data_IF_356568253081
#
_entry.id   IF_356568253081
#
_cell.length_a   1.000
_cell.length_b   1.000
_cell.length_c   1.000
_cell.angle_alpha   90.00
_cell.angle_beta   90.00
_cell.angle_gamma   90.00
#
_symmetry.space_group_name_H-M   'P 1'
#
loop_
_entity.id
_entity.type
_entity.pdbx_description
1 polymer ?
#
# COMPACT_ATOMS: atom_id res chain seq x y z
N UNK A 1 -12.66 -23.81 -14.36
CA UNK A 1 -13.63 -22.47 -13.93
C UNK A 1 -12.65 -21.59 -13.32
N UNK A 2 -12.90 -20.19 -12.65
CA UNK A 2 -12.33 -19.55 -12.47
C UNK A 2 -12.56 -19.45 -10.77
N UNK A 3 -11.48 -19.29 -9.94
CA UNK A 3 -11.69 -18.80 -8.71
C UNK A 3 -11.52 -17.65 -8.39
N UNK A 4 -11.93 -16.95 -7.53
CA UNK A 4 -11.35 -15.71 -7.25
C UNK A 4 -12.59 -15.18 -5.56
N UNK A 5 -11.42 -14.44 -5.32
CA UNK A 5 -11.66 -13.99 -3.59
C UNK A 5 -12.13 -12.39 -3.59
N UNK A 6 -12.86 -11.97 -2.79
CA UNK A 6 -12.95 -10.25 -2.52
C UNK A 6 -11.91 -9.89 -2.17
N UNK A 7 -10.55 -10.70 -1.27
CA UNK A 7 -9.35 -10.23 -0.73
C UNK A 7 -8.85 -11.20 -1.05
N UNK A 8 -7.40 -10.99 -1.13
CA UNK A 8 -5.76 -11.30 -1.17
C UNK A 8 -5.53 -12.39 -0.28
N UNK A 9 -5.99 -11.65 1.39
CA UNK A 9 -5.63 -12.33 2.52
C UNK A 9 -6.83 -11.88 3.45
N UNK A 10 -6.83 -12.54 4.44
CA UNK A 10 -7.66 -12.38 5.70
C UNK A 10 -7.18 -12.48 6.96
N UNK A 11 -7.82 -11.84 7.95
CA UNK A 11 -7.13 -11.46 9.28
C UNK A 11 -8.32 -12.77 10.23
N UNK A 12 -8.42 -13.31 11.31
CA UNK A 12 -8.71 -13.98 12.34
C UNK A 12 -9.86 -12.69 12.97
N UNK A 13 -11.32 -13.53 12.47
CA UNK A 13 -12.66 -12.58 12.72
C UNK A 13 -13.32 -12.20 11.49
N UNK A 14 -12.30 -11.98 10.56
CA UNK A 14 -12.96 -11.61 9.41
C UNK A 14 -13.80 -12.62 8.69
N UNK A 15 -14.54 -12.48 7.37
CA UNK A 15 -15.12 -12.87 6.94
C UNK A 15 -14.90 -12.98 5.59
N UNK A 16 -14.78 -13.55 4.39
CA UNK A 16 -14.37 -13.80 3.39
C UNK A 16 -15.42 -14.34 2.33
N UNK A 17 -14.89 -13.84 1.04
CA UNK A 17 -15.66 -14.32 -0.36
C UNK A 17 -15.75 -15.21 -1.58
N UNK A 18 -15.37 -16.28 -1.36
CA UNK A 18 -15.33 -16.71 -2.54
C UNK A 18 -16.50 -17.51 -3.71
N UNK A 19 -15.84 -17.06 -5.28
CA UNK A 19 -16.93 -16.86 -6.27
C UNK A 19 -16.15 -17.92 -7.47
N UNK A 20 -17.18 -18.78 -7.75
CA UNK A 20 -16.05 -19.70 -8.90
C UNK A 20 -17.20 -19.29 -10.27
N UNK A 21 -16.44 -19.14 -11.07
CA UNK A 21 -17.19 -18.86 -12.64
C UNK A 21 -16.98 -19.91 -14.00
N UNK A 22 -17.84 -20.73 -13.78
CA UNK A 22 -18.12 -22.05 -14.28
C UNK A 22 -19.32 -21.99 -15.27
N UNK A 23 -18.95 -22.15 -16.67
CA UNK A 23 -20.17 -22.71 -17.56
C UNK A 23 -20.83 -23.45 -17.42
N UNK A 24 -22.25 -23.64 -17.12
CA UNK A 24 -23.57 -24.20 -17.24
C UNK A 24 -24.76 -24.40 -17.67
N UNK A 25 -24.11 -24.65 -19.33
CA UNK A 25 -25.28 -24.21 -20.12
C UNK A 25 -26.71 -25.30 -20.12
N UNK A 26 -26.62 -26.45 -19.17
CA UNK A 26 -28.07 -27.69 -19.33
C UNK A 26 -28.36 -27.35 -17.76
N UNK A 27 -27.95 -26.20 -16.90
CA UNK A 27 -28.85 -25.77 -15.31
C UNK A 27 -28.39 -26.81 -14.67
N UNK A 28 -27.13 -27.74 -14.99
CA UNK A 28 -27.27 -29.38 -14.21
C UNK A 28 -26.92 -29.23 -12.79
N UNK A 29 -26.02 -28.21 -12.49
CA UNK A 29 -25.38 -28.08 -11.50
C UNK A 29 -26.57 -27.88 -9.94
N UNK A 30 -26.21 -28.53 -9.09
CA UNK A 30 -27.15 -28.18 -7.64
C UNK A 30 -26.45 -27.34 -6.28
N UNK A 31 -25.09 -27.30 -6.38
CA UNK A 31 -24.06 -26.73 -5.98
C UNK A 31 -22.41 -27.03 -5.75
N UNK A 32 -21.56 -26.89 -4.87
CA UNK A 32 -20.48 -26.58 -5.03
C UNK A 32 -19.99 -27.11 -3.57
N UNK A 33 -18.62 -27.85 -3.51
CA UNK A 33 -18.01 -28.51 -2.60
C UNK A 33 -16.72 -27.51 -2.39
N UNK A 34 -16.40 -27.15 -1.38
CA UNK A 34 -15.24 -25.57 -1.19
C UNK A 34 -14.48 -26.37 -0.54
N UNK A 35 -13.11 -26.76 -1.00
CA UNK A 35 -11.85 -27.45 0.09
C UNK A 35 -11.29 -26.24 0.31
N UNK A 36 -10.89 -26.14 1.63
CA UNK A 36 -9.67 -25.23 2.19
C UNK A 36 -8.42 -26.05 2.32
N UNK A 37 -7.08 -25.88 2.10
CA UNK A 37 -6.43 -26.80 2.53
C UNK A 37 -5.14 -25.63 2.97
N UNK A 38 -4.33 -25.50 4.39
CA UNK A 38 -3.09 -24.60 4.63
C UNK A 38 -2.26 -25.48 4.42
N UNK A 39 -1.32 -24.99 3.09
CA UNK A 39 -0.22 -25.20 2.78
C UNK A 39 0.91 -25.70 3.75
N UNK A 40 0.49 -25.26 4.80
CA UNK A 40 2.06 -25.51 5.88
C UNK A 40 1.80 -26.28 6.98
N UNK A 41 0.33 -26.33 7.87
CA UNK A 41 -0.06 -27.03 8.83
C UNK A 41 -0.73 -28.36 8.31
N UNK A 42 -1.36 -28.71 7.16
CA UNK A 42 -2.13 -29.52 6.15
C UNK A 42 -3.06 -29.38 6.89
N UNK A 43 -3.99 -28.39 7.76
CA UNK A 43 -5.18 -27.86 8.06
C UNK A 43 -6.11 -28.30 6.94
N UNK A 44 -7.38 -28.82 6.99
CA UNK A 44 -8.39 -28.64 5.86
C UNK A 44 -9.83 -28.10 6.26
N UNK A 45 -10.51 -27.33 5.95
CA UNK A 45 -12.02 -27.23 6.00
C UNK A 45 -12.81 -27.38 4.76
N UNK A 46 -13.70 -27.52 5.12
CA UNK A 46 -14.76 -28.33 3.71
C UNK A 46 -16.11 -27.21 4.11
N UNK A 47 -16.59 -26.39 2.50
CA UNK A 47 -17.74 -26.23 2.91
C UNK A 47 -18.64 -26.26 1.59
N UNK A 48 -19.95 -26.72 1.79
CA UNK A 48 -20.83 -26.97 1.29
C UNK A 48 -21.89 -25.88 0.71
N UNK A 49 -22.15 -25.47 -0.55
CA UNK A 49 -22.89 -24.33 -1.05
C UNK A 49 -23.83 -24.76 -2.42
N UNK A 50 -24.75 -24.27 -2.02
CA UNK A 50 -25.87 -24.43 -3.17
C UNK A 50 -26.03 -23.14 -4.48
N UNK A 51 -24.89 -22.26 -3.86
CA UNK A 51 -24.56 -21.00 -4.83
C UNK A 51 -23.21 -21.30 -5.10
N UNK A 52 -22.54 -20.79 -6.14
CA UNK A 52 -21.35 -20.35 -6.58
C UNK A 52 -20.63 -19.53 -6.07
N UNK A 53 -21.36 -18.98 -5.30
CA UNK A 53 -20.26 -17.92 -3.91
C UNK A 53 -20.41 -19.03 -2.89
N UNK A 54 -19.12 -18.72 -1.88
CA UNK A 54 -19.27 -19.37 -0.76
C UNK A 54 -18.97 -18.03 0.43
N UNK A 55 -19.22 -17.67 1.47
CA UNK A 55 -18.60 -16.72 2.81
C UNK A 55 -18.22 -17.66 3.70
N UNK A 56 -17.41 -17.81 4.07
CA UNK A 56 -16.20 -18.05 5.25
C UNK A 56 -15.80 -16.88 5.99
N UNK A 57 -16.08 -17.02 7.44
CA UNK A 57 -15.45 -16.47 8.60
C UNK A 57 -14.50 -17.05 9.30
N UNK A 58 -13.35 -16.78 9.07
CA UNK A 58 -11.94 -17.18 9.61
C UNK A 58 -11.81 -16.99 11.40
N UNK A 59 -11.56 -18.06 11.84
CA UNK A 59 -12.23 -17.46 13.22
C UNK A 59 -10.41 -18.09 13.88
N UNK A 60 -10.18 -18.30 15.16
CA UNK A 60 -9.25 -18.67 15.93
C UNK A 60 -8.94 -20.35 15.81
N UNK A 61 -10.04 -20.92 15.38
CA UNK A 61 -9.50 -22.41 14.89
C UNK A 61 -8.65 -22.55 13.44
N UNK A 62 -8.94 -21.66 12.72
CA UNK A 62 -8.00 -21.33 11.18
C UNK A 62 -6.64 -20.87 11.64
N UNK A 63 -5.59 -22.20 11.02
CA UNK A 63 -4.26 -22.28 11.26
C UNK A 63 -3.73 -20.45 10.21
N UNK A 64 -2.75 -19.90 10.62
CA UNK A 64 -2.04 -18.84 9.97
C UNK A 64 -1.17 -19.08 8.68
N UNK A 65 -0.96 -18.56 7.63
CA UNK A 65 -0.46 -19.08 6.47
C UNK A 65 -0.85 -19.27 5.43
N UNK A 66 -0.48 -19.66 3.93
CA UNK A 66 -1.29 -19.66 3.05
C UNK A 66 -1.95 -21.33 2.64
N UNK A 67 -3.12 -20.60 2.39
CA UNK A 67 -3.73 -21.49 1.77
C UNK A 67 -4.52 -21.79 0.85
N UNK A 68 -4.60 -22.82 0.19
CA UNK A 68 -5.28 -23.10 -0.90
C UNK A 68 -6.63 -23.22 -1.10
N UNK A 69 -7.45 -23.00 -2.10
CA UNK A 69 -9.29 -23.44 -2.31
C UNK A 69 -9.20 -24.41 -3.12
N UNK A 70 -9.43 -25.38 -3.14
CA UNK A 70 -10.10 -26.05 -4.30
C UNK A 70 -11.63 -26.27 -4.54
N UNK A 71 -12.23 -26.02 -5.59
CA UNK A 71 -14.33 -26.08 -5.71
C UNK A 71 -14.18 -27.50 -6.72
N UNK A 72 -15.54 -27.91 -6.41
CA UNK A 72 -15.34 -29.03 -6.86
C UNK A 72 -17.33 -28.84 -7.36
N UNK A 73 -18.02 -29.43 -8.54
CA UNK A 73 -19.55 -28.77 -8.47
C UNK A 73 -19.99 -30.12 -8.45
N UNK A 74 -21.65 -29.46 -7.70
CA UNK A 74 -22.48 -31.14 -7.92
C UNK A 74 -23.37 -30.83 -9.07
N UNK A 75 -23.46 -32.22 -9.26
CA UNK A 75 -24.45 -32.09 -10.82
C UNK A 75 -25.95 -32.76 -9.75
N UNK A 76 -27.15 -32.18 -10.14
CA UNK A 76 -28.23 -32.67 -10.41
C UNK A 76 -28.33 -34.11 -10.96
N UNK A 77 -29.20 -34.81 -10.44
CA UNK A 77 -29.73 -35.95 -10.76
C UNK A 77 -28.76 -37.05 -11.77
N UNK A 78 -27.31 -36.71 -11.51
CA UNK A 78 -26.19 -37.74 -12.15
C UNK A 78 -27.24 -39.31 -11.62
N UNK A 79 -27.19 -39.95 -12.49
CA UNK A 79 -27.35 -41.68 -12.57
C UNK A 79 -25.87 -41.79 -11.45
N UNK A 80 -26.50 -42.68 -9.97
CA UNK A 80 -25.02 -43.11 -9.19
C UNK A 80 -23.76 -43.39 -10.11
N UNK A 81 -24.16 -44.22 -11.32
CA UNK A 81 -22.72 -44.84 -11.85
C UNK A 81 -22.00 -43.26 -12.94
N UNK A 82 -22.70 -42.43 -13.23
CA UNK A 82 -21.43 -41.02 -13.05
C UNK A 82 -21.30 -40.47 -12.11
N UNK A 83 -20.46 -40.73 -11.65
CA UNK A 83 -20.17 -40.43 -10.35
C UNK A 83 -19.06 -38.98 -11.07
N UNK A 84 -19.18 -38.36 -11.78
CA UNK A 84 -18.81 -37.17 -12.09
C UNK A 84 -18.71 -35.63 -11.28
N UNK A 85 -17.31 -35.81 -10.49
CA UNK A 85 -17.05 -34.91 -10.13
C UNK A 85 -16.68 -34.11 -11.16
N UNK A 86 -16.95 -32.74 -11.54
CA UNK A 86 -15.83 -32.36 -12.29
C UNK A 86 -14.99 -31.14 -11.57
N UNK A 87 -13.91 -32.02 -11.47
CA UNK A 87 -13.21 -31.22 -10.31
C UNK A 87 -12.05 -30.92 -11.52
N UNK A 88 -12.46 -29.54 -11.89
CA UNK A 88 -11.27 -28.30 -12.24
C UNK A 88 -10.58 -28.18 -11.42
N UNK A 89 -9.17 -28.52 -11.80
CA UNK A 89 -8.38 -28.46 -10.99
C UNK A 89 -7.87 -26.70 -10.69
N UNK A 90 -8.91 -25.55 -10.35
CA UNK A 90 -8.49 -24.47 -10.31
C UNK A 90 -8.51 -24.45 -8.89
N UNK A 91 -7.40 -24.04 -8.52
CA UNK A 91 -6.31 -23.76 -7.42
C UNK A 91 -6.50 -22.31 -6.96
N UNK A 92 -6.69 -21.95 -6.22
CA UNK A 92 -6.91 -20.18 -5.99
C UNK A 92 -5.58 -20.26 -4.78
N UNK A 93 -4.99 -19.42 -4.68
CA UNK A 93 -4.11 -19.25 -3.11
C UNK A 93 -4.18 -17.67 -2.53
N UNK A 94 -4.55 -17.81 -1.37
CA UNK A 94 -4.50 -17.01 -0.30
C UNK A 94 -4.08 -17.28 0.74
N UNK A 95 -3.77 -15.95 2.04
CA UNK A 95 -2.99 -15.58 2.97
C UNK A 95 -4.18 -15.79 4.35
N UNK A 96 -3.97 -16.65 5.17
CA UNK A 96 -4.55 -16.34 6.44
C UNK A 96 -3.45 -15.07 7.46
N UNK A 97 -3.59 -14.49 8.06
CA UNK A 97 -2.20 -13.42 8.79
C UNK A 97 -2.60 -13.50 10.08
N UNK A 98 -2.16 -13.96 10.76
CA UNK A 98 -2.28 -14.05 12.71
C UNK A 98 -1.93 -12.98 13.12
N UNK A 99 -0.88 -12.01 11.94
CA UNK A 99 0.10 -10.64 12.46
C UNK A 99 -1.08 -9.42 12.22
N UNK A 100 -1.21 -8.91 12.93
CA UNK A 100 -1.65 -7.88 12.63
C UNK A 100 -0.83 -6.85 12.20
N UNK A 101 -1.29 -6.09 10.80
CA UNK A 101 -0.74 -5.34 9.45
C UNK A 101 0.50 -4.29 10.60
N UNK A 102 1.41 -4.08 9.66
CA UNK A 102 2.70 -2.77 10.50
C UNK A 102 1.38 -1.58 9.99
N UNK A 103 1.56 -0.36 10.83
CA UNK A 103 0.57 0.69 10.58
C UNK A 103 1.27 1.59 11.27
N UNK A 104 1.67 3.03 10.29
CA UNK A 104 1.91 4.16 10.53
C UNK A 104 0.96 5.25 12.06
N UNK A 105 1.23 4.87 13.14
CA UNK A 105 0.35 5.45 13.90
C UNK A 105 0.66 7.16 13.57
N UNK A 106 1.71 7.33 14.05
CA UNK A 106 2.35 8.81 13.99
C UNK A 106 3.52 9.13 13.17
N UNK A 107 3.62 10.76 13.18
CA UNK A 107 4.95 11.10 12.42
C UNK A 107 4.79 12.74 12.80
N UNK A 108 5.99 12.91 13.18
CA UNK A 108 6.71 14.38 14.16
C UNK A 108 7.69 14.71 13.03
N UNK A 109 7.55 15.85 13.43
CA UNK A 109 9.24 16.70 12.33
C UNK A 109 9.22 18.01 13.70
N UNK A 110 10.66 17.73 14.33
CA UNK A 110 11.20 18.51 14.98
C UNK A 110 12.12 19.37 14.55
N UNK A 111 12.56 20.92 14.80
CA UNK A 111 13.60 21.75 14.28
C UNK A 111 14.38 21.75 15.29
N UNK A 112 15.64 21.93 14.49
CA UNK A 112 16.83 21.34 15.49
C UNK A 112 17.02 23.22 16.41
N UNK A 113 16.81 23.52 17.51
CA UNK A 113 17.13 24.62 18.04
C UNK A 113 18.41 25.47 17.66
N UNK A 114 19.08 24.46 17.25
CA UNK A 114 20.50 25.57 16.84
C UNK A 114 21.02 25.58 15.32
N UNK A 115 20.30 24.77 14.32
CA UNK A 115 20.27 25.23 13.12
C UNK A 115 19.06 24.61 12.40
N UNK A 116 18.16 26.02 12.38
CA UNK A 116 17.10 26.20 11.77
C UNK A 116 17.06 25.20 10.70
N UNK A 117 17.61 24.48 9.63
CA UNK A 117 17.72 23.96 8.39
C UNK A 117 17.62 22.47 8.90
N UNK A 118 18.10 22.14 9.96
CA UNK A 118 18.38 20.53 10.40
C UNK A 118 16.75 20.35 11.03
N UNK A 119 16.33 19.03 10.64
CA UNK A 119 14.89 18.66 10.82
C UNK A 119 15.18 17.13 11.88
N UNK A 120 14.39 16.69 12.99
CA UNK A 120 14.29 15.38 13.42
C UNK A 120 13.22 15.01 13.37
N UNK A 121 13.16 13.81 12.46
CA UNK A 121 11.94 13.14 12.09
C UNK A 121 11.54 11.58 12.93
N UNK A 122 10.85 11.57 13.23
CA UNK A 122 9.95 10.55 14.13
C UNK A 122 9.01 9.73 14.02
N UNK A 123 8.52 8.10 13.65
CA UNK A 123 7.49 7.43 13.14
C UNK A 123 7.12 7.05 14.54
N UNK A 124 6.34 6.71 14.72
CA UNK A 124 5.10 5.32 15.69
C UNK A 124 4.88 4.36 14.61
N UNK A 125 5.27 2.81 14.63
CA UNK A 125 4.62 1.96 14.43
C UNK A 125 4.43 1.01 15.13
N UNK A 126 2.96 0.10 14.85
CA UNK A 126 2.39 -0.88 15.49
C UNK A 126 2.45 -2.03 14.70
N UNK A 127 1.94 -3.16 15.31
CA UNK A 127 1.57 -4.04 14.73
C UNK A 127 2.79 -5.07 14.02
N UNK A 128 2.83 -6.05 13.10
CA UNK A 128 4.04 -6.92 13.04
C UNK A 128 4.66 -6.01 11.86
N UNK A 129 6.14 -5.40 12.53
CA UNK A 129 6.81 -5.07 11.29
C UNK A 129 7.79 -5.48 11.00
N UNK A 130 8.27 -6.73 11.38
CA UNK A 130 9.23 -7.76 11.20
C UNK A 130 9.88 -8.30 9.73
N UNK A 131 10.69 -7.73 8.85
CA UNK A 131 11.35 -7.49 7.63
C UNK A 131 11.14 -6.20 6.81
N UNK A 132 10.39 -5.28 7.53
CA UNK A 132 9.36 -4.07 6.67
C UNK A 132 10.51 -2.86 6.75
N UNK A 133 10.85 -2.18 6.10
CA UNK A 133 11.35 -0.85 5.52
C UNK A 133 10.74 0.33 5.65
N UNK A 134 11.27 1.50 5.96
CA UNK A 134 11.18 3.12 5.78
C UNK A 134 11.63 3.13 4.93
N UNK A 135 11.06 3.86 3.79
CA UNK A 135 11.29 4.98 2.94
C UNK A 135 10.84 6.40 3.27
N UNK A 136 12.04 7.44 3.30
CA UNK A 136 10.95 8.62 3.95
C UNK A 136 11.71 9.64 2.77
N UNK A 137 11.00 10.52 1.90
CA UNK A 137 11.41 11.33 1.19
C UNK A 137 11.07 13.05 2.16
N UNK A 138 12.15 13.96 2.11
CA UNK A 138 11.67 15.17 2.48
C UNK A 138 11.34 16.54 1.74
N UNK A 139 10.41 15.84 0.78
CA UNK A 139 9.93 16.89 -0.04
C UNK A 139 10.75 18.33 -0.69
N UNK A 140 12.07 17.98 -0.48
CA UNK A 140 13.07 19.08 -1.17
C UNK A 140 13.44 18.57 -2.51
N UNK A 141 13.37 17.30 -2.88
CA UNK A 141 13.97 16.67 -4.23
C UNK A 141 15.66 16.19 -3.57
N UNK A 142 15.35 15.89 -2.49
CA UNK A 142 16.81 14.73 -1.89
C UNK A 142 16.32 13.66 -2.42
N UNK A 143 17.84 12.56 -2.49
CA UNK A 143 17.43 11.18 -2.53
C UNK A 143 16.35 10.80 -1.61
N UNK A 144 15.83 9.94 -1.30
CA UNK A 144 15.31 8.74 -0.10
C UNK A 144 15.74 8.05 0.52
N UNK A 145 15.37 8.43 1.83
CA UNK A 145 16.18 7.65 2.79
C UNK A 145 15.31 5.90 2.94
N UNK A 146 16.23 5.02 2.72
CA UNK A 146 15.18 3.96 3.73
C UNK A 146 16.40 3.16 4.29
N UNK A 147 15.65 2.31 5.38
CA UNK A 147 16.26 1.88 7.02
C UNK A 147 15.39 0.76 7.28
N UNK A 148 15.35 -0.48 7.63
CA UNK A 148 15.01 -1.44 7.97
C UNK A 148 14.28 -0.89 9.56
N UNK A 149 13.13 -1.48 9.81
CA UNK A 149 12.28 -0.93 10.88
C UNK A 149 12.60 -2.01 11.81
N UNK A 150 13.39 -1.43 12.72
CA UNK A 150 14.31 -2.43 14.19
C UNK A 150 12.83 -2.41 15.31
N UNK A 151 12.66 -1.51 15.41
CA UNK A 151 11.61 -0.87 16.71
C UNK A 151 10.80 -0.07 16.54
N UNK A 152 9.34 -0.11 17.25
CA UNK A 152 7.96 0.88 17.31
C UNK A 152 8.55 1.97 17.21
N UNK A 153 9.53 2.72 17.13
CA UNK A 153 9.66 4.12 17.40
C UNK A 153 10.94 4.11 16.24
N UNK A 154 10.46 5.04 15.22
CA UNK A 154 12.01 5.21 13.75
C UNK A 154 12.15 6.50 13.73
N UNK A 155 13.65 6.83 13.78
CA UNK A 155 14.49 7.88 13.98
C UNK A 155 15.24 8.10 12.74
N UNK A 156 15.12 9.73 11.80
CA UNK A 156 15.53 9.95 10.99
C UNK A 156 16.45 11.78 11.48
N UNK A 157 17.10 12.23 10.68
CA UNK A 157 17.71 13.55 10.65
C UNK A 157 17.68 13.90 8.95
N UNK A 158 17.25 15.53 8.91
CA UNK A 158 18.17 15.92 7.37
C UNK A 158 18.61 17.02 7.65
N UNK A 159 19.00 17.66 6.71
CA UNK A 159 19.23 18.52 6.76
C UNK A 159 18.86 19.51 5.22
N UNK A 160 17.92 20.47 5.62
CA UNK A 160 17.84 21.36 4.04
C UNK A 160 18.84 22.09 3.34
N UNK A 161 18.87 22.05 2.35
CA UNK A 161 20.37 22.81 1.97
C UNK A 161 20.06 24.21 1.45
N UNK A 162 18.57 24.33 1.08
CA UNK A 162 17.66 25.27 0.70
C UNK A 162 16.14 25.51 1.14
N UNK A 163 15.95 26.75 1.22
CA UNK A 163 14.33 26.43 1.62
C UNK A 163 13.11 26.74 0.66
N UNK A 164 12.94 25.63 0.00
CA UNK A 164 11.14 25.95 -0.42
C UNK A 164 10.43 26.36 -0.29
N UNK A 165 10.00 27.81 -0.49
CA UNK A 165 9.27 29.03 -0.38
C UNK A 165 8.43 28.72 0.45
N UNK A 166 7.49 27.60 0.68
CA UNK A 166 6.26 27.49 1.26
C UNK A 166 6.56 26.01 2.08
N UNK A 167 7.41 25.71 2.53
CA UNK A 167 8.45 24.34 3.23
C UNK A 167 8.05 23.37 2.48
N UNK A 168 8.29 22.37 3.20
CA UNK A 168 8.05 20.84 2.42
C UNK A 168 7.12 20.08 3.22
N UNK A 169 6.99 18.62 1.92
CA UNK A 169 5.86 17.71 2.11
C UNK A 169 6.77 16.48 2.24
N UNK A 170 6.85 16.15 3.78
CA UNK A 170 7.86 15.02 4.07
C UNK A 170 6.59 14.35 4.00
N UNK A 171 7.06 12.81 3.93
CA UNK A 171 6.27 11.55 3.33
C UNK A 171 7.43 10.36 3.67
N UNK A 172 6.81 9.52 4.53
CA UNK A 172 7.00 7.91 4.94
C UNK A 172 5.98 7.15 4.71
N UNK A 173 6.66 5.74 3.81
CA UNK A 173 6.13 4.77 3.89
C UNK A 173 6.81 3.21 3.83
N UNK A 174 5.79 3.05 4.45
CA UNK A 174 6.42 0.60 4.51
C UNK A 174 6.54 0.37 3.12
N UNK A 175 7.77 -0.25 3.26
CA UNK A 175 8.30 -0.75 2.29
C UNK A 175 7.99 -2.57 2.84
N UNK A 176 8.30 -3.65 1.81
CA UNK A 176 8.39 -5.05 1.73
C UNK A 176 7.54 -5.21 3.13
N UNK A 177 5.71 -4.62 3.41
CA UNK A 177 5.06 -5.28 3.94
C UNK A 177 4.56 -6.45 3.72
N UNK A 178 3.70 -6.84 4.07
CA UNK A 178 2.96 -8.33 3.45
C UNK A 178 2.15 -7.94 2.68
N UNK A 179 2.46 -8.62 0.98
CA UNK A 179 1.44 -8.30 0.46
C UNK A 179 -0.14 -8.48 0.76
N UNK A 180 -0.45 -8.78 2.04
CA UNK A 180 -1.43 -8.97 2.46
C UNK A 180 -2.41 -7.39 3.30
N UNK A 181 -1.41 -6.63 3.67
CA UNK A 181 -1.20 -5.67 3.85
C UNK A 181 -1.66 -4.24 3.22
N UNK A 182 -2.57 -3.65 3.69
CA UNK A 182 -2.92 -2.28 2.93
C UNK A 182 -1.66 -1.20 2.91
N UNK A 183 -0.75 -0.73 1.41
CA UNK A 183 0.24 0.11 1.43
C UNK A 183 -0.35 0.97 2.76
N UNK A 184 1.06 1.43 2.84
CA UNK A 184 0.82 2.35 4.02
C UNK A 184 1.89 3.47 3.62
N UNK A 185 1.23 4.84 4.07
CA UNK A 185 2.68 5.82 3.91
C UNK A 185 1.65 7.02 5.01
N UNK A 186 2.45 7.81 5.76
CA UNK A 186 1.87 9.42 6.38
C UNK A 186 2.87 10.43 5.16
N UNK A 187 2.05 11.52 5.83
CA UNK A 187 2.37 12.95 5.26
C UNK A 187 2.71 13.72 5.95
N UNK A 188 3.47 14.60 6.05
CA UNK A 188 3.63 15.69 7.20
C UNK A 188 4.64 16.92 6.54
N UNK A 189 3.26 18.41 6.52
CA UNK A 189 3.85 19.39 5.97
C UNK A 189 5.01 20.01 6.79
N UNK A 190 5.88 20.56 7.09
CA UNK A 190 6.55 21.08 7.90
C UNK A 190 7.04 22.37 6.85
N UNK A 191 7.40 23.59 7.78
CA UNK A 191 7.59 24.96 7.52
C UNK A 191 8.86 25.47 7.91
N UNK A 192 9.33 25.42 7.01
CA UNK A 192 10.91 26.21 6.81
C UNK A 192 11.10 27.79 7.42
N UNK A 193 12.21 28.19 8.29
CA UNK A 193 12.33 29.39 8.11
C UNK A 193 12.48 30.56 7.29
N UNK A 194 11.68 31.61 7.12
CA UNK A 194 11.70 32.36 6.11
C UNK A 194 12.86 33.35 5.41
N UNK A 195 13.89 33.10 6.54
CA UNK A 195 15.36 33.74 6.13
C UNK A 195 16.30 32.85 5.91
N UNK A 196 15.82 31.73 5.34
CA UNK A 196 16.46 30.55 4.19
C UNK A 196 17.74 30.14 5.74
N UNK A 197 18.14 28.64 4.49
CA UNK A 197 19.38 27.90 5.49
C UNK A 197 20.99 29.16 5.57
N UNK A 198 20.95 30.30 5.13
CA UNK A 198 21.90 31.17 5.27
C UNK A 198 23.02 30.82 7.06
N UNK A 199 23.88 30.32 6.96
CA UNK A 199 24.80 30.81 8.18
C UNK A 199 24.38 31.78 8.84
N UNK A 200 24.13 32.29 9.70
CA UNK A 200 24.36 33.23 10.37
C UNK A 200 26.05 33.24 10.99
N UNK A 201 26.71 33.80 9.69
CA UNK A 201 28.05 33.97 10.08
C UNK A 201 28.18 34.95 11.38
N UNK A 202 28.64 34.47 12.39
CA UNK A 202 28.64 35.65 13.23
C UNK A 202 29.26 36.85 12.93
N UNK A 203 28.61 37.91 12.43
CA UNK A 203 29.10 39.39 12.11
C UNK A 203 29.35 39.37 13.48
N UNK A 204 30.63 39.25 14.46
CA UNK A 204 31.41 40.03 15.64
C UNK A 204 32.13 41.33 14.83
N UNK A 205 31.33 42.35 14.06
CA UNK A 205 31.94 43.86 13.89
C UNK A 205 32.02 44.41 14.96
N UNK A 206 32.50 44.51 15.98
CA UNK A 206 32.84 45.65 16.62
C UNK A 206 32.62 46.87 15.89
N UNK A 207 32.70 47.95 17.02
CA UNK A 207 33.56 49.34 17.38
C UNK A 207 32.34 50.43 16.79
N UNK A 208 31.22 50.82 17.66
CA UNK A 208 31.61 52.20 17.59
C UNK A 208 31.38 53.55 16.87
N UNK A 209 30.35 54.17 17.80
CA UNK A 209 29.81 55.85 17.11
C UNK A 209 28.74 55.95 16.81
N UNK A 210 28.33 57.16 17.59
CA UNK A 210 27.09 58.12 17.99
C UNK A 210 26.66 59.03 16.53
N UNK A 211 25.75 59.78 16.72
CA UNK A 211 25.55 60.91 15.57
C UNK A 211 23.74 60.98 15.71
N UNK A 212 23.64 61.84 16.92
CA UNK A 212 22.32 62.43 16.44
C UNK A 212 21.59 62.94 15.12
N UNK A 213 20.26 63.00 14.70
CA UNK A 213 19.67 64.31 13.90
C UNK A 213 18.62 62.91 12.84
N UNK A 214 17.52 63.02 12.92
CA UNK A 214 16.78 64.38 13.01
C UNK A 214 16.20 65.28 11.42
N UNK A 215 14.97 64.53 11.10
CA UNK A 215 14.10 64.86 9.73
C UNK A 215 12.69 64.00 9.72
N UNK A 216 11.81 64.59 9.66
CA UNK A 216 10.29 64.96 9.15
C UNK A 216 10.11 64.57 7.93
N UNK A 217 9.16 63.84 7.54
CA UNK A 217 8.31 63.83 6.35
C UNK A 217 8.42 62.81 5.61
N UNK A 218 7.75 61.82 4.65
CA UNK A 218 5.99 62.24 5.11
C UNK A 218 5.85 61.44 3.03
N UNK A 219 4.61 61.11 3.28
CA UNK A 219 3.90 60.88 1.94
C UNK A 219 4.18 59.31 1.23
N UNK A 220 3.04 57.97 1.58
CA UNK A 220 1.99 57.92 0.63
C UNK A 220 2.70 57.69 -0.88
N UNK A 221 2.73 56.64 -1.25
CA UNK A 221 2.37 56.41 -2.74
C UNK A 221 2.13 54.55 -2.78
N UNK A 222 1.42 54.07 -2.61
CA UNK A 222 0.71 52.70 -2.88
C UNK A 222 0.56 53.20 -4.21
N UNK A 223 1.62 52.14 -5.49
CA UNK A 223 0.62 51.08 -6.43
C UNK A 223 2.03 50.48 -7.31
N UNK A 224 2.05 49.26 -7.48
CA UNK A 224 2.80 49.01 -8.81
C UNK A 224 2.96 47.24 -8.01
N UNK A 225 2.42 46.28 -8.31
CA UNK A 225 1.61 45.87 -9.74
C UNK A 225 1.78 44.68 -10.24
N UNK A 226 0.65 43.51 -10.48
CA UNK A 226 0.41 42.43 -11.10
C UNK A 226 1.68 41.30 -11.37
N UNK A 227 1.43 39.89 -11.06
CA UNK A 227 0.52 39.50 -11.98
C UNK A 227 0.31 38.00 -11.74
N UNK A 228 -0.38 37.23 -12.02
CA UNK A 228 -1.04 35.70 -12.41
C UNK A 228 -0.89 34.89 -10.87
N UNK A 229 -2.45 35.01 -10.60
CA UNK A 229 -3.36 33.91 -9.31
C UNK A 229 -4.27 33.26 -10.22
N UNK A 230 -3.42 31.96 -11.66
CA UNK A 230 -4.22 31.13 -11.78
C UNK A 230 -4.14 29.73 -11.05
N UNK A 231 -5.67 29.51 -10.60
CA UNK A 231 -5.84 28.38 -9.75
C UNK A 231 -5.89 27.52 -10.25
N UNK A 232 -5.58 26.63 -9.48
CA UNK A 232 -4.99 25.11 -9.91
C UNK A 232 -6.64 24.44 -9.47
N UNK A 233 -7.10 24.14 -10.16
CA UNK A 233 -8.35 22.82 -10.19
C UNK A 233 -8.09 21.72 -9.35
N UNK A 234 -8.34 21.06 -8.08
CA UNK A 234 -8.21 20.14 -7.70
C UNK A 234 -8.15 18.92 -8.29
N UNK A 235 -6.99 17.93 -8.44
CA UNK A 235 -7.25 16.69 -8.68
C UNK A 235 -7.01 15.77 -7.52
N UNK A 236 -8.33 15.14 -6.80
CA UNK A 236 -8.38 14.18 -6.15
C UNK A 236 -9.33 12.99 -6.51
N UNK A 237 -9.29 11.90 -7.31
CA UNK A 237 -10.05 10.74 -7.68
C UNK A 237 -10.85 10.64 -8.86
N UNK A 238 -10.58 9.58 -9.88
CA UNK A 238 -10.78 8.28 -9.75
C UNK A 238 -10.57 7.42 -10.89
N UNK A 239 -9.99 6.13 -10.50
CA UNK A 239 -10.60 4.93 -11.65
C UNK A 239 -9.62 4.21 -12.02
N UNK A 240 -8.69 3.34 -11.23
CA UNK A 240 -8.06 2.09 -11.77
C UNK A 240 -9.16 1.58 -12.88
N UNK A 241 -9.00 1.66 -14.24
CA UNK A 241 -9.70 0.56 -14.85
C UNK A 241 -8.71 0.32 -16.46
N UNK A 242 -8.55 -0.84 -16.86
CA UNK A 242 -8.24 -0.95 -18.16
C UNK A 242 -6.46 -1.71 -18.22
N UNK A 243 -6.98 -3.28 -17.59
CA UNK A 243 -6.41 -4.35 -17.83
C UNK A 243 -6.98 -4.76 -19.44
N UNK A 244 -6.35 -4.27 -20.19
CA UNK A 244 -6.91 -5.27 -21.50
C UNK A 244 -5.99 -6.22 -22.52
N UNK A 245 -6.05 -7.06 -21.99
CA UNK A 245 -5.49 -8.57 -22.76
C UNK A 245 -5.12 -8.17 -24.39
N UNK A 246 -3.74 -8.11 -24.64
CA UNK A 246 -3.43 -8.37 -25.98
C UNK A 246 -2.36 -9.67 -25.98
N UNK A 247 -3.42 -11.08 -25.92
CA UNK A 247 -2.99 -12.33 -26.66
C UNK A 247 -2.72 -11.98 -27.89
N UNK A 248 -2.11 -12.69 -29.06
CA UNK A 248 -1.91 -13.77 -29.71
C UNK A 248 -0.68 -14.02 -30.51
N UNK A 249 -0.42 -14.92 -31.65
CA UNK A 249 0.72 -15.87 -30.61
C UNK A 249 1.43 -16.52 -31.43
N UNK A 250 2.68 -16.85 -30.81
CA UNK A 250 3.92 -17.67 -31.50
C UNK A 250 3.01 -19.66 -31.23
N UNK A 251 3.20 -19.44 -33.07
CA UNK A 251 2.81 -21.30 -33.79
C UNK A 251 3.88 -22.09 -32.65
N UNK A 252 3.77 -23.54 -32.36
CA UNK A 252 3.98 -24.80 -32.15
C UNK A 252 3.39 -25.64 -32.18
N UNK A 253 3.70 -26.07 -33.67
CA UNK A 253 3.48 -27.12 -34.64
C UNK A 253 3.70 -28.27 -33.79
N UNK A 254 3.62 -29.37 -33.14
CA UNK A 254 4.15 -30.53 -32.92
C UNK A 254 3.31 -31.90 -33.45
N UNK A 255 4.10 -32.64 -34.22
CA UNK A 255 3.70 -33.60 -35.21
C UNK A 255 3.62 -34.82 -34.24
N UNK A 256 2.45 -35.78 -33.78
CA UNK A 256 2.40 -36.79 -33.39
C UNK A 256 2.61 -37.68 -34.47
N UNK A 257 3.84 -38.48 -34.27
CA UNK A 257 3.74 -40.23 -34.67
C UNK A 257 3.23 -41.21 -34.05
N UNK A 258 2.28 -41.75 -34.69
CA UNK A 258 1.90 -42.89 -34.19
C UNK A 258 3.09 -43.74 -35.06
N UNK A 259 3.18 -45.24 -34.03
CA UNK A 259 3.45 -46.11 -34.50
C UNK A 259 2.74 -47.17 -35.14
N UNK A 260 2.80 -47.86 -35.71
CA UNK A 260 2.18 -48.89 -36.52
C UNK A 260 2.14 -50.00 -35.63
N UNK A 261 1.24 -50.69 -35.42
CA UNK A 261 -0.20 -52.10 -35.83
C UNK A 261 -0.65 -52.55 -36.03
#
# INVERSE_FOLDING_TARGET
GNISSDKPCYIPGETGVFTVTITDPDSALCGYTWEFENTGSGQTNIVNSTTNTVSVTFDDSWDAGNWEVKVSAILCNAPLECGFSLTADNIYEFGLIEAVCPVIDYMDANADVRNPCKYYFEVSISGDYSGTRLRWNFGDGSSPIEQNVTDSIMRTEHLYSAVPANGALVSVELLDINVCCPPQSKERWITLPDEGCGRGDDGGGGDGGGGDGGGDGGGGLSLCGFLLGTWIAGFIAAGILGYLNLWWPWAAIAFYLAPDN
#
